data_IF_565263237794
#
_entry.id   IF_565263237794
#
_cell.length_a   1.000
_cell.length_b   1.000
_cell.length_c   1.000
_cell.angle_alpha   90.00
_cell.angle_beta   90.00
_cell.angle_gamma   90.00
#
_symmetry.space_group_name_H-M   'P 1'
#
loop_
_entity.id
_entity.type
_entity.pdbx_description
1 polymer ?
#
# COMPACT_ATOMS: atom_id res chain seq x y z
N UNK A 1 11.53 3.07 8.56
CA UNK A 1 10.31 2.40 8.72
C UNK A 1 9.53 2.11 7.72
N UNK A 2 8.90 0.22 7.85
CA UNK A 2 7.96 0.34 6.60
C UNK A 2 6.57 0.26 6.73
N UNK A 3 6.01 0.79 6.23
CA UNK A 3 4.04 1.03 5.98
C UNK A 3 3.48 0.61 5.33
N UNK A 4 2.59 -0.88 5.89
CA UNK A 4 1.65 -1.30 4.74
C UNK A 4 0.42 0.33 4.68
N UNK A 5 0.03 0.37 3.76
CA UNK A 5 -1.29 0.98 3.29
C UNK A 5 -2.14 0.35 2.55
N UNK A 6 -3.24 -0.11 3.37
CA UNK A 6 -4.13 -0.02 2.48
C UNK A 6 -5.82 0.86 2.02
N UNK A 7 -5.90 -0.17 0.83
CA UNK A 7 -7.23 0.89 -0.01
C UNK A 7 -6.42 2.32 -1.09
N UNK A 8 -4.82 1.62 -1.27
CA UNK A 8 -4.16 2.75 -1.82
C UNK A 8 -5.20 3.41 -2.81
N UNK A 9 -5.42 2.33 -3.74
CA UNK A 9 -5.79 3.35 -5.45
C UNK A 9 -6.88 4.64 -5.04
N UNK A 10 -7.31 4.35 -3.48
CA UNK A 10 -8.11 5.83 -3.44
C UNK A 10 -7.49 6.71 -2.57
N UNK A 11 -8.32 8.03 -2.45
CA UNK A 11 -7.72 9.43 -2.90
C UNK A 11 -6.92 9.30 -1.40
N UNK A 12 -7.66 8.97 0.19
CA UNK A 12 -6.61 8.81 1.03
C UNK A 12 -5.17 8.13 0.87
N UNK A 13 -5.16 6.93 0.93
CA UNK A 13 -4.00 6.00 0.22
C UNK A 13 -3.15 6.91 -0.50
N UNK A 14 -3.38 7.24 -1.07
CA UNK A 14 -2.65 8.02 -2.05
C UNK A 14 -1.89 9.08 -1.83
N UNK A 15 -2.56 10.11 -0.86
CA UNK A 15 -1.72 11.00 -0.05
C UNK A 15 -0.95 10.89 0.94
N UNK A 16 -1.48 9.24 1.39
CA UNK A 16 -0.79 8.75 2.56
C UNK A 16 0.98 8.18 2.00
N UNK A 17 0.79 7.72 0.52
CA UNK A 17 1.93 7.03 0.26
C UNK A 17 2.75 8.53 -0.18
N UNK A 18 2.24 9.31 -0.86
CA UNK A 18 3.23 10.39 -1.15
C UNK A 18 4.09 11.19 -0.21
N UNK A 19 2.95 10.68 1.22
CA UNK A 19 3.47 11.81 2.76
C UNK A 19 4.85 10.32 2.96
N UNK A 20 4.28 9.58 2.62
CA UNK A 20 5.70 8.35 3.05
C UNK A 20 6.55 8.60 2.66
N UNK A 21 7.08 8.88 0.94
CA UNK A 21 8.23 9.29 0.33
C UNK A 21 8.38 10.41 0.68
N UNK A 22 7.61 11.47 1.16
CA UNK A 22 8.57 13.07 1.53
C UNK A 22 9.54 12.27 2.37
N UNK A 23 8.95 11.75 3.32
CA UNK A 23 9.59 11.66 4.80
C UNK A 23 10.67 10.60 4.87
N UNK A 24 10.80 10.27 3.45
CA UNK A 24 11.99 9.24 3.90
C UNK A 24 11.77 7.26 4.17
N UNK A 25 9.98 7.11 4.54
CA UNK A 25 9.85 5.96 4.86
C UNK A 25 9.26 5.03 3.60
N UNK A 26 9.58 3.76 3.72
CA UNK A 26 9.15 2.61 2.64
C UNK A 26 7.79 2.00 2.89
N UNK A 27 7.06 2.81 2.05
CA UNK A 27 5.90 2.26 1.56
C UNK A 27 5.61 1.35 0.78
N UNK A 28 4.50 0.33 1.01
CA UNK A 28 3.82 -0.97 0.38
C UNK A 28 2.20 -0.99 0.42
N UNK A 29 2.37 -0.31 -1.03
CA UNK A 29 0.68 -0.53 -1.25
C UNK A 29 -0.30 -1.60 -1.43
N UNK A 30 -1.38 -1.74 -0.95
CA UNK A 30 -2.28 -2.68 -1.32
C UNK A 30 -3.82 -2.33 -2.16
N UNK A 31 -4.72 -2.76 -2.45
CA UNK A 31 -5.65 -2.95 -2.54
C UNK A 31 -6.23 -3.94 -3.14
N UNK A 32 -7.86 -4.78 -3.14
CA UNK A 32 -8.23 -5.50 -3.96
C UNK A 32 -8.37 -5.70 -5.32
N UNK A 33 -7.89 -4.89 -6.00
CA UNK A 33 -7.41 -5.44 -7.43
C UNK A 33 -6.04 -5.55 -7.59
N UNK A 34 -5.85 -6.99 -8.54
CA UNK A 34 -4.56 -7.89 -9.14
C UNK A 34 -3.61 -6.55 -8.97
N UNK A 35 -3.65 -5.52 -9.44
CA UNK A 35 -2.50 -4.22 -9.98
C UNK A 35 -3.33 -2.46 -9.58
N UNK A 36 -2.25 -2.11 -8.87
CA UNK A 36 -2.29 -0.73 -9.02
C UNK A 36 -3.59 -0.48 -9.59
N UNK A 37 -4.57 0.31 -9.61
CA UNK A 37 -5.91 0.84 -10.47
C UNK A 37 -5.96 2.56 -10.05
N UNK A 38 -5.53 2.93 -9.47
CA UNK A 38 -5.54 4.38 -8.79
C UNK A 38 -5.27 5.34 -9.84
N UNK A 39 -4.60 6.75 -9.47
CA UNK A 39 -4.41 7.98 -10.04
C UNK A 39 -3.00 7.33 -10.66
N UNK A 40 -2.43 7.87 -12.35
CA UNK A 40 -1.12 7.02 -12.67
C UNK A 40 -0.62 8.91 -12.74
N UNK A 41 -0.16 9.77 -11.61
CA UNK A 41 0.15 11.33 -12.10
C UNK A 41 1.71 11.16 -11.57
N UNK A 42 2.39 10.62 -11.60
CA UNK A 42 3.85 10.52 -11.34
C UNK A 42 4.31 10.47 -10.00
N UNK A 43 3.25 10.13 -9.21
CA UNK A 43 3.72 10.09 -7.71
C UNK A 43 4.21 8.83 -7.18
N UNK A 44 4.51 9.02 -5.99
CA UNK A 44 5.56 8.01 -5.29
C UNK A 44 4.58 6.78 -5.28
N UNK A 45 2.96 6.76 -5.38
CA UNK A 45 1.98 5.74 -5.13
C UNK A 45 2.57 4.82 -6.49
N UNK A 46 2.32 5.21 -7.71
CA UNK A 46 3.26 4.81 -8.87
C UNK A 46 3.87 3.89 -9.14
N UNK A 47 5.29 4.21 -8.28
CA UNK A 47 6.42 3.51 -8.51
C UNK A 47 6.33 2.60 -6.66
N UNK A 48 5.54 2.55 -6.57
CA UNK A 48 5.59 1.77 -4.78
C UNK A 48 5.47 0.45 -4.92
N UNK A 49 6.17 -0.35 -4.23
CA UNK A 49 5.79 -2.03 -4.18
C UNK A 49 4.24 -2.10 -3.95
N UNK A 50 3.48 -3.06 -4.29
CA UNK A 50 2.02 -3.16 -4.28
C UNK A 50 1.52 -4.55 -4.38
N UNK A 51 1.09 -4.66 -3.86
CA UNK A 51 0.24 -6.28 -3.51
C UNK A 51 -1.25 -6.29 -3.24
N UNK A 52 -1.68 -7.43 -3.78
CA UNK A 52 -3.25 -7.86 -4.20
C UNK A 52 -3.13 -8.16 -2.82
N UNK A 53 -4.49 -7.56 -1.84
CA UNK A 53 -5.28 -7.90 -0.58
C UNK A 53 -6.30 -7.66 -0.52
N UNK A 54 -7.63 -8.37 -0.18
CA UNK A 54 -8.75 -7.98 0.32
C UNK A 54 -9.02 -8.66 2.14
N UNK A 55 -8.93 -6.91 2.57
CA UNK A 55 -9.24 -6.83 3.53
C UNK A 55 -10.49 -7.37 4.38
N UNK A 56 -11.02 -7.85 3.55
CA UNK A 56 -12.31 -9.01 4.20
C UNK A 56 -11.89 -10.48 4.43
N UNK A 57 -10.58 -10.77 3.68
CA UNK A 57 -10.36 -12.24 3.94
C UNK A 57 -8.97 -12.09 4.62
N UNK A 58 -9.64 -12.42 6.32
CA UNK A 58 -8.74 -12.60 7.32
C UNK A 58 -7.56 -13.25 7.12
N UNK A 59 -7.62 -14.89 5.97
CA UNK A 59 -6.12 -15.09 5.99
C UNK A 59 -5.21 -14.67 4.94
N UNK A 60 -6.00 -13.61 3.98
CA UNK A 60 -4.88 -13.09 2.98
C UNK A 60 -4.34 -12.10 3.87
N UNK A 61 -4.81 -11.67 4.98
CA UNK A 61 -4.25 -10.24 5.44
C UNK A 61 -3.14 -10.64 6.49
N UNK A 62 -3.74 -11.94 6.76
CA UNK A 62 -2.25 -12.52 7.76
C UNK A 62 -1.31 -12.62 7.20
N UNK A 63 -1.40 -13.28 5.78
CA UNK A 63 -0.46 -14.03 5.05
C UNK A 63 0.56 -12.95 4.54
N UNK A 64 -0.05 -11.60 3.77
CA UNK A 64 -0.04 -10.69 3.35
C UNK A 64 0.98 -9.40 4.35
N UNK A 65 0.10 -9.77 5.99
CA UNK A 65 1.27 -9.02 7.27
C UNK A 65 3.00 -9.80 7.51
N UNK A 66 2.48 -11.22 7.16
CA UNK A 66 3.46 -11.93 7.74
C UNK A 66 5.12 -11.74 6.62
N UNK A 67 4.30 -12.16 5.19
CA UNK A 67 5.07 -11.50 4.36
C UNK A 67 6.06 -9.97 3.93
N UNK A 68 5.09 -9.48 4.40
CA UNK A 68 5.55 -7.66 4.07
C UNK A 68 6.15 -7.26 5.51
N UNK A 69 5.81 -8.04 6.66
CA UNK A 69 6.80 -7.63 7.77
C UNK A 69 6.74 -6.03 8.03
N UNK A 70 5.37 -5.54 7.84
CA UNK A 70 5.71 -3.93 8.28
C UNK A 70 6.01 -3.29 9.57
N UNK A 71 6.12 -2.09 9.88
CA UNK A 71 6.14 -1.69 11.30
C UNK A 71 5.11 -1.45 11.36
N UNK A 72 4.06 -0.68 10.76
CA UNK A 72 2.85 0.06 11.29
C UNK A 72 1.94 -0.45 9.60
N UNK A 73 0.88 -0.65 10.49
CA UNK A 73 -0.19 -0.92 8.77
C UNK A 73 -1.25 0.70 9.17
#
# INVERSE_FOLDING_TARGET
>A
MKVLVTGVSGQLGHDVMNELAKRGYTGVGSDIAEKYSGADDGTAVVNMEYVQMDITDEKAVEDIITEVNPDVI
#
